data_IF_712802031190
#
_entry.id   IF_712802031190
#
_cell.length_a   1.000
_cell.length_b   1.000
_cell.length_c   1.000
_cell.angle_alpha   90.00
_cell.angle_beta   90.00
_cell.angle_gamma   90.00
#
_symmetry.space_group_name_H-M   'P 1'
#
loop_
_entity.id
_entity.type
_entity.pdbx_description
1 polymer ?
#
# COMPACT_ATOMS: atom_id res chain seq x y z
N UNK A 1 13.85 22.72 53.23
CA UNK A 1 13.31 21.89 54.29
C UNK A 1 12.10 22.76 54.64
N UNK A 2 10.90 22.72 55.05
CA UNK A 2 10.10 21.76 54.70
C UNK A 2 8.78 22.86 53.80
N UNK A 3 8.62 21.77 52.65
CA UNK A 3 6.97 21.33 52.64
C UNK A 3 6.01 22.12 52.63
N UNK A 4 5.00 22.37 51.96
CA UNK A 4 3.64 23.09 51.82
C UNK A 4 2.48 22.04 51.14
N UNK A 5 1.96 21.38 52.59
CA UNK A 5 1.11 20.63 51.57
C UNK A 5 -0.39 21.32 51.01
N UNK A 6 -0.39 21.02 49.95
CA UNK A 6 -1.92 20.31 49.40
C UNK A 6 -2.50 19.69 49.04
N UNK A 7 -3.27 18.47 49.23
CA UNK A 7 -3.97 17.15 48.88
C UNK A 7 -5.22 17.86 48.41
N UNK A 8 -6.18 17.25 47.48
CA UNK A 8 -7.07 17.33 47.47
C UNK A 8 -7.29 17.98 45.58
N UNK A 9 -8.47 17.44 44.57
CA UNK A 9 -9.16 15.97 44.55
C UNK A 9 -9.28 16.43 42.75
N UNK A 10 -9.58 15.25 42.44
CA UNK A 10 -9.75 15.33 40.80
C UNK A 10 -11.06 15.32 40.01
N UNK A 11 -11.25 16.89 40.13
CA UNK A 11 -12.75 17.61 39.12
C UNK A 11 -12.93 16.67 38.04
N UNK A 12 -13.36 15.62 37.34
CA UNK A 12 -14.01 15.01 36.17
C UNK A 12 -15.21 16.03 36.36
N UNK A 13 -15.35 16.73 35.08
CA UNK A 13 -16.23 17.08 34.10
C UNK A 13 -16.10 16.57 32.82
N UNK A 14 -16.47 15.82 32.03
CA UNK A 14 -17.51 15.40 31.67
C UNK A 14 -18.37 16.34 30.52
N UNK A 15 -17.95 16.54 29.68
CA UNK A 15 -19.17 17.39 28.29
C UNK A 15 -18.48 15.87 27.07
N UNK A 16 -20.10 15.13 27.35
CA UNK A 16 -20.29 14.40 25.95
C UNK A 16 -20.78 15.37 25.12
N UNK A 17 -20.97 14.08 23.82
CA UNK A 17 -21.85 14.26 22.31
C UNK A 17 -21.44 15.77 21.83
N UNK A 18 -20.44 14.65 20.25
CA UNK A 18 -20.74 15.99 19.40
C UNK A 18 -20.60 14.49 18.02
N UNK A 19 -21.35 14.12 17.40
CA UNK A 19 -21.37 13.44 16.40
C UNK A 19 -20.74 14.08 15.34
N UNK A 20 -19.52 13.90 13.93
CA UNK A 20 -19.14 14.11 12.93
C UNK A 20 -18.11 13.27 12.70
N UNK A 21 -18.53 12.11 12.26
CA UNK A 21 -19.12 11.84 10.82
C UNK A 21 -18.14 13.26 9.79
N UNK A 22 -16.87 12.06 9.64
CA UNK A 22 -15.93 11.66 8.11
C UNK A 22 -16.23 9.94 8.46
N UNK A 23 -17.09 9.13 7.74
CA UNK A 23 -17.59 9.10 6.60
C UNK A 23 -16.12 9.07 5.57
N UNK A 24 -15.67 8.22 5.30
CA UNK A 24 -14.83 8.23 4.36
C UNK A 24 -13.03 8.28 4.30
N UNK A 25 -12.78 7.51 5.41
CA UNK A 25 -11.02 6.65 5.27
C UNK A 25 -10.95 5.47 5.39
N UNK A 26 -12.29 4.49 4.49
CA UNK A 26 -12.23 3.24 4.48
C UNK A 26 -11.61 3.29 2.77
N UNK A 27 -10.52 2.58 3.46
CA UNK A 27 -9.31 2.62 1.64
C UNK A 27 -7.95 2.23 2.26
N UNK A 28 -7.56 2.55 3.53
CA UNK A 28 -6.43 2.27 4.15
C UNK A 28 -6.49 0.96 5.58
N UNK A 29 -6.98 0.20 4.87
CA UNK A 29 -6.43 -1.33 5.83
C UNK A 29 -6.62 -2.26 4.80
N UNK A 30 -5.25 -2.62 4.74
CA UNK A 30 -4.62 -3.17 4.29
C UNK A 30 -3.05 -3.12 3.89
N UNK A 31 -2.10 -3.55 4.74
CA UNK A 31 -0.56 -2.95 4.37
C UNK A 31 -0.55 -4.14 3.37
N UNK A 32 -0.97 -3.60 1.84
CA UNK A 32 -0.71 -4.10 0.82
C UNK A 32 0.29 -3.42 0.02
N UNK A 33 1.35 -4.41 -0.42
CA UNK A 33 2.34 -3.79 -1.49
C UNK A 33 1.79 -2.50 -2.51
N UNK A 34 0.88 -2.44 -2.55
CA UNK A 34 0.05 -1.85 -3.08
C UNK A 34 -1.02 -0.88 -3.07
N UNK A 35 -1.42 0.04 -4.19
CA UNK A 35 -2.56 0.81 -3.91
C UNK A 35 -3.73 0.84 -5.07
N UNK A 36 -3.98 -0.37 -4.47
CA UNK A 36 -5.50 -0.60 -5.33
C UNK A 36 -6.81 0.48 -5.40
N UNK A 37 -6.67 0.66 -6.97
CA UNK A 37 -7.33 1.83 -7.43
C UNK A 37 -8.32 1.42 -8.66
N UNK A 38 -9.41 1.68 -8.87
CA UNK A 38 -10.42 1.34 -10.41
C UNK A 38 -9.35 2.02 -11.49
N UNK A 39 -9.53 1.08 -12.29
CA UNK A 39 -8.97 1.11 -13.82
C UNK A 39 -9.50 2.55 -14.04
N UNK A 40 -9.30 3.87 -14.84
CA UNK A 40 -9.51 4.68 -15.21
C UNK A 40 -8.85 5.50 -16.55
N UNK A 41 -8.76 5.72 -17.51
CA UNK A 41 -8.31 5.95 -18.80
C UNK A 41 -7.38 6.75 -18.79
N UNK A 42 -7.25 7.60 -17.33
CA UNK A 42 -6.11 8.36 -17.15
C UNK A 42 -4.71 7.87 -16.33
N UNK A 43 -5.56 6.96 -15.87
CA UNK A 43 -4.18 5.95 -15.06
C UNK A 43 -4.10 4.83 -16.15
N UNK A 44 -4.87 4.45 -16.80
CA UNK A 44 -4.19 3.24 -17.43
C UNK A 44 -3.14 3.97 -19.06
N UNK A 45 -3.43 5.55 -19.35
CA UNK A 45 -2.87 6.05 -19.90
C UNK A 45 -1.40 5.71 -19.89
N UNK A 46 -1.03 6.07 -18.27
CA UNK A 46 -0.19 6.42 -17.66
C UNK A 46 0.81 4.78 -17.51
N UNK A 47 -0.09 3.85 -17.15
CA UNK A 47 0.39 2.44 -16.42
C UNK A 47 0.98 1.83 -17.27
N UNK A 48 2.18 1.48 -16.59
CA UNK A 48 3.19 0.28 -17.18
C UNK A 48 2.51 -1.00 -17.09
N UNK A 49 2.18 -1.65 -18.51
CA UNK A 49 1.20 -2.92 -18.16
C UNK A 49 2.64 -4.19 -17.67
N UNK A 50 2.42 -4.77 -16.82
CA UNK A 50 3.18 -6.12 -16.49
C UNK A 50 2.41 -7.41 -16.77
N UNK A 51 3.10 -8.11 -17.70
CA UNK A 51 2.61 -9.16 -18.12
C UNK A 51 3.12 -10.19 -17.03
N UNK A 52 2.70 -11.45 -17.03
CA UNK A 52 3.27 -12.32 -16.41
C UNK A 52 4.09 -13.25 -16.91
N UNK A 53 5.11 -13.35 -16.19
CA UNK A 53 6.62 -14.08 -17.49
C UNK A 53 6.06 -15.53 -17.80
N UNK A 54 7.47 -16.06 -18.42
CA UNK A 54 7.29 -17.18 -18.63
C UNK A 54 7.58 -18.58 -17.33
N UNK A 55 6.93 -19.38 -17.20
CA UNK A 55 7.20 -20.59 -16.22
C UNK A 55 8.48 -20.56 -15.40
N UNK A 56 9.17 -20.35 -14.62
CA UNK A 56 10.41 -20.53 -14.01
C UNK A 56 11.24 -19.51 -14.31
N UNK A 57 10.50 -18.01 -15.26
CA UNK A 57 11.77 -16.91 -15.55
C UNK A 57 11.50 -15.91 -14.21
N UNK A 58 12.58 -15.24 -14.34
CA UNK A 58 12.70 -14.25 -13.32
C UNK A 58 12.53 -12.95 -14.42
N UNK A 59 11.89 -11.71 -13.91
CA UNK A 59 11.71 -10.58 -14.62
C UNK A 59 11.73 -9.75 -13.59
N UNK A 60 12.99 -8.08 -13.74
CA UNK A 60 12.83 -7.32 -13.28
C UNK A 60 12.63 -6.00 -13.81
N UNK A 61 11.71 -4.90 -12.85
CA UNK A 61 10.86 -3.90 -13.64
C UNK A 61 11.45 -2.51 -12.58
N UNK A 62 11.82 -1.55 -13.15
CA UNK A 62 11.80 -0.38 -12.23
C UNK A 62 10.94 0.60 -12.30
N UNK A 63 9.76 0.80 -11.25
CA UNK A 63 8.78 1.53 -10.85
C UNK A 63 8.91 2.67 -10.15
N UNK A 64 8.49 3.29 -10.37
CA UNK A 64 8.46 4.57 -9.35
C UNK A 64 7.26 4.76 -8.53
N UNK A 65 7.68 5.23 -7.26
CA UNK A 65 6.88 5.99 -6.28
C UNK A 65 5.31 5.91 -6.69
N UNK A 66 4.35 5.86 -6.30
CA UNK A 66 2.98 5.92 -7.29
C UNK A 66 2.35 5.74 -8.61
N UNK A 67 3.18 5.51 -9.09
CA UNK A 67 3.17 4.99 -10.46
C UNK A 67 2.28 3.63 -10.93
N UNK A 68 0.80 3.92 -11.93
CA UNK A 68 0.53 3.13 -12.15
C UNK A 68 1.11 1.86 -12.96
N UNK A 69 0.13 0.73 -12.40
CA UNK A 69 0.83 -0.50 -13.06
C UNK A 69 -0.33 -1.49 -13.19
N UNK A 70 -0.60 -2.16 -14.30
CA UNK A 70 -2.08 -2.72 -15.20
C UNK A 70 -1.42 -3.92 -14.92
N UNK A 71 -1.84 -4.92 -13.97
CA UNK A 71 -1.59 -6.29 -13.96
C UNK A 71 -2.12 -6.95 -15.13
N UNK A 72 -1.81 -7.61 -16.19
CA UNK A 72 -2.12 -8.46 -17.37
C UNK A 72 -2.48 -10.14 -16.68
N UNK A 73 -2.67 -9.94 -15.36
CA UNK A 73 -2.60 -11.52 -14.19
C UNK A 73 -3.11 -11.20 -12.83
N UNK A 74 -4.22 -12.29 -12.69
CA UNK A 74 -4.25 -12.03 -11.17
C UNK A 74 -3.66 -12.34 -10.13
N UNK A 75 -3.81 -11.63 -9.33
CA UNK A 75 -2.81 -11.46 -8.10
C UNK A 75 -3.62 -13.35 -6.86
N UNK A 76 -4.69 -13.70 -6.90
CA UNK A 76 -5.09 -14.80 -6.58
C UNK A 76 -4.11 -15.77 -5.88
N UNK A 77 -3.61 -15.86 -7.51
CA UNK A 77 -2.15 -17.34 -7.15
C UNK A 77 -0.99 -16.70 -7.27
N UNK A 78 -0.83 -15.56 -6.25
CA UNK A 78 0.67 -14.93 -6.44
C UNK A 78 0.81 -14.64 -4.95
N UNK A 79 2.39 -14.96 -4.85
CA UNK A 79 3.00 -14.46 -3.81
C UNK A 79 3.71 -13.37 -3.72
N UNK A 80 3.12 -12.29 -2.72
CA UNK A 80 3.81 -11.30 -2.86
C UNK A 80 4.54 -10.61 -1.62
N UNK A 81 5.70 -10.46 -1.97
CA UNK A 81 6.77 -10.18 -0.68
C UNK A 81 7.14 -9.01 -0.89
N UNK A 82 6.46 -7.72 -0.19
CA UNK A 82 6.95 -6.54 -0.33
C UNK A 82 8.32 -6.24 0.76
N UNK A 83 9.31 -5.62 0.23
CA UNK A 83 10.31 -4.81 1.00
C UNK A 83 10.32 -3.04 1.27
N UNK A 84 11.05 -2.32 1.73
CA UNK A 84 10.82 -0.90 1.58
C UNK A 84 11.24 -0.40 0.09
N UNK A 85 12.13 -1.09 -0.53
CA UNK A 85 12.15 -0.46 -1.70
C UNK A 85 11.68 -1.72 -3.48
N UNK A 86 11.43 -2.56 -2.66
CA UNK A 86 11.24 -3.83 -3.88
C UNK A 86 9.98 -4.66 -3.75
N UNK A 87 9.33 -5.42 -4.60
CA UNK A 87 8.06 -5.65 -4.59
C UNK A 87 8.06 -7.09 -5.49
N UNK A 88 8.25 -8.35 -4.83
CA UNK A 88 8.53 -9.75 -5.33
C UNK A 88 7.07 -10.28 -5.52
N UNK A 89 6.62 -10.79 -6.69
CA UNK A 89 5.74 -11.71 -7.02
C UNK A 89 5.70 -12.89 -7.61
N UNK A 90 5.97 -13.85 -6.81
CA UNK A 90 6.08 -15.25 -6.96
C UNK A 90 5.20 -15.96 -6.98
N UNK A 91 5.52 -16.53 -8.45
CA UNK A 91 4.17 -17.42 -9.20
C UNK A 91 4.20 -18.93 -8.62
N UNK A 92 3.26 -19.55 -8.54
CA UNK A 92 2.97 -20.79 -8.29
C UNK A 92 3.94 -22.03 -9.01
N UNK A 93 4.04 -21.83 -10.67
CA UNK A 93 4.69 -22.14 -11.53
C UNK A 93 6.22 -21.23 -11.81
N UNK A 94 6.58 -21.40 -10.86
CA UNK A 94 8.54 -21.02 -10.38
C UNK A 94 8.57 -19.09 -10.92
N UNK A 95 7.81 -18.79 -11.53
CA UNK A 95 7.85 -17.32 -12.43
C UNK A 95 7.75 -16.20 -11.38
N UNK A 96 8.91 -15.29 -11.29
CA UNK A 96 9.04 -14.11 -10.59
C UNK A 96 8.95 -13.21 -11.02
N UNK A 97 8.46 -11.70 -10.36
CA UNK A 97 8.83 -10.78 -10.63
C UNK A 97 8.85 -9.82 -9.53
N UNK A 98 10.22 -8.75 -9.92
CA UNK A 98 10.31 -8.06 -8.80
C UNK A 98 10.73 -6.74 -9.91
N UNK A 99 9.33 -6.05 -8.72
CA UNK A 99 9.55 -4.78 -9.22
C UNK A 99 10.51 -3.76 -8.12
N UNK A 100 11.36 -2.97 -8.68
CA UNK A 100 12.52 -2.52 -7.90
C UNK A 100 12.43 -0.82 -8.08
N UNK A 101 13.01 -0.11 -6.53
CA UNK A 101 12.37 1.41 -6.79
C UNK A 101 14.36 1.66 -6.64
N UNK A 102 13.83 3.13 -7.64
CA UNK A 102 15.25 3.97 -7.91
C UNK A 102 15.78 4.74 -6.39
N UNK A 103 14.13 5.03 -5.66
CA UNK A 103 13.81 5.95 -4.48
C UNK A 103 14.25 5.05 -3.25
N UNK A 104 14.56 5.05 -2.34
CA UNK A 104 14.89 4.26 -0.92
C UNK A 104 13.36 4.69 -0.88
N UNK A 105 13.05 3.54 0.33
CA UNK A 105 11.97 3.57 1.15
C UNK A 105 10.20 4.04 0.12
N UNK A 106 10.70 3.93 -1.09
CA UNK A 106 9.48 4.73 -1.92
C UNK A 106 8.36 3.84 -1.71
N UNK A 107 7.98 2.21 -2.08
CA UNK A 107 7.18 1.57 -1.75
C UNK A 107 6.49 1.65 -0.55
N UNK A 108 7.26 1.93 0.23
CA UNK A 108 6.58 2.35 1.86
C UNK A 108 5.99 3.72 2.10
N UNK A 109 6.28 4.76 1.45
CA UNK A 109 5.97 6.00 1.39
C UNK A 109 4.59 6.03 0.62
N UNK A 110 5.25 5.76 -0.53
CA UNK A 110 4.25 5.74 -2.13
C UNK A 110 4.24 4.61 -2.88
N UNK A 111 3.19 3.75 -2.64
CA UNK A 111 2.86 2.22 -2.72
C UNK A 111 2.91 2.79 -4.57
N UNK A 112 3.22 1.69 -5.08
CA UNK A 112 2.96 1.91 -6.80
C UNK A 112 1.27 1.57 -6.89
N UNK A 113 0.58 2.19 -7.84
CA UNK A 113 -1.05 1.65 -8.16
C UNK A 113 -1.46 0.75 -8.60
N UNK A 114 -2.08 -0.26 -8.09
CA UNK A 114 -2.08 -1.14 -9.04
C UNK A 114 -3.67 -0.86 -9.43
N UNK A 115 -3.77 -1.22 -11.31
CA UNK A 115 -5.31 -1.14 -11.72
C UNK A 115 -5.45 -2.28 -12.39
N UNK A 116 -6.67 -3.09 -11.35
CA UNK A 116 -7.36 -4.43 -11.46
C UNK A 116 -8.01 -4.32 -13.05
N UNK A 117 -8.07 -5.45 -13.84
CA UNK A 117 -8.46 -5.91 -14.75
C UNK A 117 -10.29 -5.62 -14.36
N UNK A 118 -11.24 -5.34 -15.34
CA UNK A 118 -12.47 -5.41 -15.01
C UNK A 118 -13.18 -6.69 -14.73
#
# INVERSE_FOLDING_TARGET
>A
MADDGQTQAPEQQDDGQGAGQGAGQDGSSGGGAFQVSASTAELEARAIEVARPAPGESVAMSVQPGQPLRLQFDLDDVQVVQTENDIVLAFDDGAQITLTSMVPAAFSEAPPVLLLPD
#
